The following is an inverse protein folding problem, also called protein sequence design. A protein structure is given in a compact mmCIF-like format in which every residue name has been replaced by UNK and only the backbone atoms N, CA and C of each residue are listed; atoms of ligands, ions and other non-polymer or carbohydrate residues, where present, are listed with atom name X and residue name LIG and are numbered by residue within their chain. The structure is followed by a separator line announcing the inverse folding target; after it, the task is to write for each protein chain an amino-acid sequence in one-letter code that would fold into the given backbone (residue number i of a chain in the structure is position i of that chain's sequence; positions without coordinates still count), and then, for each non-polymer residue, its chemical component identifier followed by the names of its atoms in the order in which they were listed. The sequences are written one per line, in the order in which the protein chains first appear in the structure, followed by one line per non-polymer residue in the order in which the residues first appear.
data_IF_195996034047
#
_entry.id   IF_195996034047
#
_cell.length_a   1.000
_cell.length_b   1.000
_cell.length_c   1.000
_cell.angle_alpha   90.00
_cell.angle_beta   90.00
_cell.angle_gamma   90.00
#
_symmetry.space_group_name_H-M   'P 1'
#
loop_
_entity.id
_entity.type
_entity.pdbx_description
1 polymer ?
#
# COMPACT_ATOMS: atom_id res chain seq x y z
N UNK A 1 -6.62 6.81 6.79
CA UNK A 1 -5.58 7.98 6.56
C UNK A 1 -3.94 7.10 6.79
N UNK A 2 -3.33 7.42 5.34
CA UNK A 2 -1.75 6.59 5.26
C UNK A 2 -1.18 7.63 6.53
N UNK A 3 -0.56 6.34 7.56
CA UNK A 3 0.08 7.43 8.42
C UNK A 3 2.00 7.41 8.24
N UNK A 4 2.26 6.27 7.48
CA UNK A 4 3.66 5.92 7.42
C UNK A 4 3.87 5.00 6.14
N UNK A 5 4.60 5.25 5.39
CA UNK A 5 5.03 4.71 4.30
C UNK A 5 6.52 4.37 4.06
N UNK A 6 6.89 3.25 3.89
CA UNK A 6 8.35 2.72 3.48
C UNK A 6 8.04 2.03 2.64
N UNK A 7 9.36 2.00 2.09
CA UNK A 7 9.88 1.53 0.46
C UNK A 7 11.15 1.06 0.49
N UNK A 8 11.83 -0.08 0.53
CA UNK A 8 12.68 -0.63 0.21
C UNK A 8 13.12 -0.92 -1.35
N UNK A 9 13.85 -1.15 -1.83
CA UNK A 9 14.25 -1.24 -3.26
C UNK A 9 13.22 -1.38 -4.31
N UNK A 10 12.46 -0.72 -4.55
CA UNK A 10 11.49 -0.58 -5.63
C UNK A 10 12.07 0.47 -6.55
N UNK A 11 11.70 0.06 -7.52
CA UNK A 11 12.49 0.93 -8.76
C UNK A 11 13.23 1.42 -8.74
N UNK A 12 13.74 3.17 -8.55
CA UNK A 12 15.02 3.58 -8.61
C UNK A 12 14.99 3.50 -7.11
N UNK A 13 14.43 3.14 -5.97
CA UNK A 13 14.23 3.59 -4.91
C UNK A 13 14.87 2.53 -4.04
N UNK A 14 16.21 2.51 -3.33
CA UNK A 14 16.92 1.78 -2.23
C UNK A 14 16.13 1.77 -1.47
N UNK A 15 15.60 2.94 -0.44
CA UNK A 15 15.09 3.17 0.72
C UNK A 15 14.22 4.45 1.02
N UNK A 16 13.38 4.56 1.41
CA UNK A 16 12.65 5.72 2.07
C UNK A 16 11.55 5.46 2.84
N UNK A 17 11.54 6.31 3.63
CA UNK A 17 10.43 6.07 4.94
C UNK A 17 9.57 8.05 4.81
N UNK A 18 8.61 7.73 4.74
CA UNK A 18 7.75 8.94 4.93
C UNK A 18 6.59 9.05 6.01
N UNK A 19 6.83 9.96 6.67
CA UNK A 19 5.65 9.81 7.91
C UNK A 19 4.57 11.34 7.18
N UNK A 20 3.38 11.00 7.55
CA UNK A 20 2.09 11.86 7.30
C UNK A 20 1.36 12.34 8.55
N UNK A 21 1.83 13.85 8.77
CA UNK A 21 0.85 14.12 10.15
C UNK A 21 -0.56 14.60 9.74
N UNK A 22 -0.60 15.35 8.34
CA UNK A 22 -1.70 16.07 8.10
C UNK A 22 -2.17 16.27 6.56
N UNK A 23 -2.02 14.83 6.19
CA UNK A 23 -2.42 14.29 4.52
C UNK A 23 -1.08 14.65 4.38
N UNK A 24 -1.10 14.79 2.97
CA UNK A 24 -0.15 14.16 1.85
C UNK A 24 0.34 15.45 1.39
N UNK A 25 0.50 16.55 1.71
CA UNK A 25 1.44 17.63 1.19
C UNK A 25 2.70 17.50 1.55
N UNK A 26 3.10 16.51 1.79
CA UNK A 26 4.74 16.42 1.87
C UNK A 26 4.83 16.11 0.52
N UNK A 27 4.63 15.70 -0.26
CA UNK A 27 4.70 14.91 -1.37
C UNK A 27 4.23 16.08 -2.40
N UNK A 28 4.12 17.11 -2.06
CA UNK A 28 3.62 17.92 -3.67
C UNK A 28 4.98 18.92 -3.46
N UNK A 29 5.40 18.95 -4.54
CA UNK A 29 6.64 19.92 -4.87
C UNK A 29 7.58 19.29 -5.02
N UNK A 30 7.71 17.58 -5.14
CA UNK A 30 8.94 16.95 -5.63
C UNK A 30 8.95 16.83 -7.10
N UNK A 31 9.38 15.95 -7.42
CA UNK A 31 9.88 15.67 -8.63
C UNK A 31 9.17 14.85 -8.72
N UNK A 32 8.44 14.50 -10.19
CA UNK A 32 7.03 14.18 -10.81
C UNK A 32 6.84 12.48 -10.56
N UNK A 33 8.63 11.96 -11.25
CA UNK A 33 9.18 10.84 -10.94
C UNK A 33 9.05 10.16 -9.32
N UNK A 34 9.35 11.02 -8.23
CA UNK A 34 9.27 10.86 -6.96
C UNK A 34 7.61 10.36 -6.42
N UNK A 35 6.79 11.03 -6.91
CA UNK A 35 5.48 11.23 -6.82
C UNK A 35 4.63 10.04 -7.52
N UNK A 36 5.29 9.91 -8.94
CA UNK A 36 4.82 8.45 -9.45
C UNK A 36 4.99 7.31 -8.79
N UNK A 37 6.03 7.00 -8.45
CA UNK A 37 6.68 6.30 -7.35
C UNK A 37 5.47 5.50 -6.40
N UNK A 38 5.48 6.86 -5.73
CA UNK A 38 4.70 6.50 -4.04
C UNK A 38 3.21 6.18 -4.75
N UNK A 39 2.95 7.04 -5.78
CA UNK A 39 1.39 6.16 -6.06
C UNK A 39 1.11 4.73 -6.28
N UNK A 40 2.33 4.71 -7.34
CA UNK A 40 2.91 2.98 -7.44
C UNK A 40 2.82 2.34 -6.34
N UNK A 41 3.48 2.48 -5.54
CA UNK A 41 3.71 2.14 -4.38
C UNK A 41 2.24 1.48 -3.58
N UNK A 42 1.38 3.07 -3.39
CA UNK A 42 0.60 2.81 -2.82
C UNK A 42 -0.66 1.78 -3.23
N UNK A 43 -0.37 1.56 -4.72
CA UNK A 43 -1.70 0.66 -5.49
C UNK A 43 -1.27 -0.49 -5.39
N UNK A 44 0.20 -0.72 -5.22
CA UNK A 44 0.78 -2.41 -4.73
C UNK A 44 0.23 -2.81 -3.46
N UNK A 45 -0.11 -1.99 -2.61
CA UNK A 45 -0.62 -2.03 -1.10
C UNK A 45 -1.89 -1.98 -1.21
N UNK A 46 -2.90 -1.75 -2.21
CA UNK A 46 -4.27 -1.29 -2.15
C UNK A 46 -4.69 -3.03 -2.66
N UNK A 47 -3.17 -4.27 -3.31
CA UNK A 47 -3.48 -5.38 -3.90
C UNK A 47 -3.76 -5.02 -5.43
N UNK A 48 -2.46 -3.89 -5.81
CA UNK A 48 -2.42 -4.11 -7.43
C UNK A 48 -1.29 -5.05 -7.76
N UNK A 49 -1.36 -5.10 -8.83
CA UNK A 49 -0.70 -6.34 -9.41
C UNK A 49 0.87 -6.22 -9.06
N UNK A 50 1.24 -6.94 -8.46
CA UNK A 50 2.87 -6.78 -8.32
C UNK A 50 3.33 -7.54 -9.04
N UNK A 51 4.79 -7.25 -9.99
CA UNK A 51 5.76 -7.18 -10.65
C UNK A 51 7.27 -7.39 -10.38
N UNK A 52 8.19 -8.10 -11.19
CA UNK A 52 9.44 -8.01 -10.51
C UNK A 52 9.96 -6.75 -11.50
N UNK A 53 9.52 -6.20 -12.11
CA UNK A 53 9.88 -5.18 -12.95
C UNK A 53 9.57 -3.83 -11.78
N UNK A 54 9.10 -3.84 -10.85
CA UNK A 54 9.06 -2.93 -9.64
C UNK A 54 10.45 -3.33 -8.99
N UNK A 55 11.04 -4.75 -8.77
CA UNK A 55 12.03 -4.79 -7.98
C UNK A 55 13.00 -3.77 -8.51
N UNK A 56 14.37 -2.87 -7.72
CA UNK A 56 15.17 -1.98 -7.76
C UNK A 56 16.34 -3.33 -8.46
N UNK A 57 17.08 -2.40 -9.74
CA UNK A 57 17.77 -4.19 -10.15
C UNK A 57 19.07 -3.95 -9.33
N UNK A 58 19.01 -5.56 -8.85
CA UNK A 58 20.31 -6.16 -8.24
C UNK A 58 20.02 -6.39 -6.94
N UNK A 59 19.18 -5.60 -6.47
CA UNK A 59 17.93 -6.20 -5.41
C UNK A 59 17.34 -7.45 -5.34
N UNK A 60 17.59 -8.29 -4.53
CA UNK A 60 16.55 -9.59 -4.37
C UNK A 60 15.66 -9.64 -3.83
N UNK A 61 14.87 -8.59 -2.87
CA UNK A 61 13.89 -8.61 -2.43
C UNK A 61 13.40 -6.96 -2.23
N UNK A 62 12.27 -6.56 -2.80
CA UNK A 62 11.62 -5.41 -2.49
C UNK A 62 10.40 -5.54 -1.25
N UNK A 63 10.85 -4.54 -0.42
CA UNK A 63 9.67 -4.51 0.86
C UNK A 63 8.64 -2.91 0.76
N UNK A 64 7.92 -2.91 0.64
CA UNK A 64 6.53 -2.09 0.89
C UNK A 64 5.85 -2.54 2.09
N UNK A 65 5.81 -1.15 3.28
CA UNK A 65 5.04 -0.56 4.35
C UNK A 65 3.89 0.26 4.35
N UNK A 66 3.13 0.03 4.49
CA UNK A 66 2.12 0.99 4.80
C UNK A 66 1.17 1.47 6.11
N UNK A 67 1.12 2.16 7.29
CA UNK A 67 0.37 2.16 8.25
C UNK A 67 -0.31 3.07 8.16
N UNK A 68 -1.84 2.83 8.28
CA UNK A 68 -3.12 3.64 8.43
C UNK A 68 -3.87 3.31 9.27
N UNK A 69 -4.51 4.60 9.15
CA UNK A 69 -5.22 4.27 11.05
C UNK A 69 -6.71 3.63 10.42
N UNK A 70 -6.95 2.87 11.68
CA UNK A 70 -7.76 1.55 11.40
C UNK A 70 -9.17 1.94 10.65
N UNK A 71 -9.72 1.36 9.50
CA UNK A 71 -10.89 1.85 9.36
C UNK A 71 -11.97 1.92 9.69
N UNK A 72 -12.31 3.03 10.14
CA UNK A 72 -13.70 3.25 11.10
C UNK A 72 -15.05 2.77 10.38
N UNK A 73 -15.37 2.07 9.58
CA UNK A 73 -16.39 1.42 8.69
C UNK A 73 -17.46 0.69 9.30
N UNK A 74 -18.30 0.26 8.93
CA UNK A 74 -18.95 -1.12 9.56
C UNK A 74 -18.28 -2.32 8.40
N UNK A 75 -18.32 -1.91 7.46
CA UNK A 75 -17.96 -3.20 6.17
C UNK A 75 -16.68 -3.61 6.38
N UNK A 76 -15.41 -2.54 6.94
CA UNK A 76 -14.18 -3.02 7.28
C UNK A 76 -14.79 -4.16 8.47
N UNK A 77 -15.33 -3.60 9.43
CA UNK A 77 -15.58 -4.33 10.68
C UNK A 77 -15.76 -5.93 10.15
N UNK A 78 -16.83 -5.93 9.47
CA UNK A 78 -17.28 -7.14 8.71
C UNK A 78 -16.34 -8.02 8.06
N UNK A 79 -15.57 -7.50 6.99
CA UNK A 79 -14.24 -7.96 6.64
C UNK A 79 -13.57 -8.48 7.25
N UNK A 80 -12.72 -7.62 8.48
CA UNK A 80 -11.60 -7.95 9.45
C UNK A 80 -12.03 -9.11 10.18
N UNK A 81 -13.30 -9.21 10.66
CA UNK A 81 -13.88 -10.58 11.04
C UNK A 81 -14.01 -11.84 10.18
N UNK A 82 -13.87 -11.53 9.01
CA UNK A 82 -13.93 -13.07 7.73
C UNK A 82 -12.64 -13.57 7.87
N UNK A 83 -11.60 -12.53 7.43
CA UNK A 83 -10.33 -12.36 7.44
C UNK A 83 -9.76 -12.94 8.63
N UNK A 84 -10.33 -12.65 9.98
CA UNK A 84 -9.70 -13.26 11.41
C UNK A 84 -8.49 -12.11 11.47
N UNK A 85 -8.52 -10.46 11.53
CA UNK A 85 -8.03 -9.67 11.80
C UNK A 85 -8.80 -8.72 13.09
N UNK A 86 -7.61 -9.24 14.06
CA UNK A 86 -8.76 -8.08 15.20
C UNK A 86 -8.35 -6.42 15.16
N UNK A 87 -9.29 -6.13 15.93
CA UNK A 87 -9.37 -4.54 15.64
C UNK A 87 -8.02 -4.26 16.20
N UNK A 88 -7.33 -3.29 16.11
CA UNK A 88 -6.58 -2.30 16.31
C UNK A 88 -6.75 -0.74 16.12
N UNK A 89 -5.73 0.24 16.85
CA UNK A 89 -5.26 1.65 16.43
C UNK A 89 -4.93 1.57 15.12
N UNK A 90 -4.03 0.63 14.32
CA UNK A 90 -3.51 1.04 12.98
C UNK A 90 -3.94 -0.58 12.32
N UNK A 91 -3.60 0.21 11.13
CA UNK A 91 -3.41 -1.35 10.20
C UNK A 91 -2.30 -1.22 9.28
N UNK A 92 -1.33 -2.54 9.51
CA UNK A 92 -0.09 -2.39 8.88
C UNK A 92 -0.54 -3.39 7.45
N UNK A 93 -0.18 -2.90 6.15
CA UNK A 93 -0.35 -3.50 5.17
C UNK A 93 1.07 -3.50 4.53
N UNK A 94 1.99 -4.72 3.98
CA UNK A 94 3.00 -5.69 3.95
C UNK A 94 3.28 -5.78 2.52
N UNK A 95 4.15 -5.71 1.52
CA UNK A 95 4.03 -6.36 0.40
C UNK A 95 5.85 -6.56 0.46
N UNK A 96 5.95 -7.95 -0.15
CA UNK A 96 6.96 -8.44 -0.71
C UNK A 96 7.30 -9.35 -1.65
N UNK A 97 8.16 -8.43 -2.62
CA UNK A 97 8.25 -9.33 -4.05
C UNK A 97 10.16 -9.38 -3.71
N UNK A 98 10.13 -10.72 -4.60
CA UNK A 98 11.53 -11.56 -4.61
C UNK A 98 11.63 -11.38 -6.02
N UNK A 99 13.12 -11.96 -6.81
CA UNK A 99 13.95 -11.39 -7.60
C UNK A 99 13.42 -13.39 -8.21
N UNK A 100 13.11 -14.17 -7.20
CA UNK A 100 12.53 -15.46 -7.78
C UNK A 100 11.02 -15.20 -8.16
N UNK A 101 9.79 -14.37 -8.05
CA UNK A 101 8.70 -13.95 -8.50
C UNK A 101 7.66 -14.31 -6.74
N UNK A 102 8.41 -14.59 -5.98
CA UNK A 102 7.84 -14.88 -4.79
C UNK A 102 7.01 -13.09 -4.62
N UNK A 103 5.52 -13.43 -3.87
CA UNK A 103 5.04 -12.17 -3.43
C UNK A 103 4.24 -12.25 -2.34
N UNK A 104 4.83 -11.59 -1.26
CA UNK A 104 4.12 -12.26 0.01
C UNK A 104 3.44 -11.14 0.40
N UNK A 105 2.26 -10.84 0.88
CA UNK A 105 1.52 -10.19 1.68
C UNK A 105 1.00 -10.18 3.02
N UNK A 106 0.94 -9.29 4.05
CA UNK A 106 0.62 -9.41 5.47
C UNK A 106 0.13 -8.01 5.55
N UNK A 107 -0.93 -8.39 6.81
CA UNK A 107 -2.06 -7.19 7.53
C UNK A 107 -1.77 -7.82 8.79
N UNK A 108 -1.23 -6.80 9.28
CA UNK A 108 -0.87 -6.65 11.10
C UNK A 108 -0.23 -7.92 11.09
N UNK A 109 1.17 -8.17 11.01
CA UNK A 109 1.89 -9.27 10.85
C UNK A 109 1.06 -10.58 10.17
N UNK A 110 0.14 -10.81 9.69
CA UNK A 110 -0.48 -12.02 8.98
C UNK A 110 -0.41 -11.97 7.93
N UNK A 111 -0.17 -13.11 7.28
CA UNK A 111 -0.32 -13.36 6.03
C UNK A 111 -1.80 -13.42 5.38
N UNK A 112 -1.92 -13.17 4.10
CA UNK A 112 -2.83 -13.00 3.66
C UNK A 112 -2.92 -13.03 1.91
N UNK A 113 -3.71 -13.77 1.59
CA UNK A 113 -3.77 -13.71 -0.32
C UNK A 113 -3.76 -12.28 -1.09
N UNK A 114 -3.46 -12.26 -1.86
CA UNK A 114 -3.34 -11.15 -2.71
C UNK A 114 -5.07 -10.88 -3.04
N UNK A 115 -5.55 -11.52 -2.54
CA UNK A 115 -7.43 -11.65 -3.01
C UNK A 115 -8.41 -10.59 -1.61
N UNK A 116 -7.50 -11.43 -0.24
CA UNK A 116 -7.79 -10.35 0.61
C UNK A 116 -7.11 -9.52 1.20
N UNK A 117 -5.61 -9.02 0.23
CA UNK A 117 -5.70 -7.51 0.08
C UNK A 117 -6.12 -6.78 -1.13
N UNK A 118 -6.60 -7.34 -1.65
CA UNK A 118 -7.92 -6.52 -2.77
C UNK A 118 -8.92 -6.06 -2.42
N UNK A 119 -9.30 -7.38 -1.73
CA UNK A 119 -10.58 -6.15 -0.73
C UNK A 119 -10.56 -5.75 0.85
N UNK A 120 -9.05 -5.38 0.61
CA UNK A 120 -9.21 -4.47 1.80
C UNK A 120 -8.39 -2.83 1.38
N UNK A 121 -8.18 -3.21 0.21
CA UNK A 121 -7.55 -1.84 -0.55
C UNK A 121 -8.61 -0.52 -0.77
N UNK A 122 -9.69 -1.05 -1.21
CA UNK A 122 -10.73 -0.02 -1.79
C UNK A 122 -11.08 1.03 0.31
N UNK A 123 -10.44 0.38 0.92
CA UNK A 123 -11.04 1.02 2.51
C UNK A 123 -9.80 1.91 2.93
N UNK A 124 -7.98 1.64 2.11
CA UNK A 124 -7.34 2.16 2.18
C UNK A 124 -7.30 3.67 1.40
N UNK A 125 -8.03 3.52 0.54
CA UNK A 125 -8.45 4.43 -0.66
C UNK A 125 -9.34 5.75 -0.20
N UNK A 126 -10.48 5.06 0.75
CA UNK A 126 -11.57 5.45 0.90
C UNK A 126 -11.26 6.49 2.47
N UNK A 127 -10.18 6.11 3.30
CA UNK A 127 -9.54 6.73 4.65
C UNK A 127 -8.64 7.99 4.02
N UNK A 128 -7.96 8.12 2.69
CA UNK A 128 -7.61 8.98 2.67
C UNK A 128 -8.66 10.45 1.67
N UNK A 129 -9.88 9.85 1.50
CA UNK A 129 -10.88 10.55 0.81
C UNK A 129 -10.19 10.78 -0.19
N UNK A 130 -9.91 11.15 -0.89
CA UNK A 130 -9.14 11.60 -2.50
C UNK A 130 -9.43 11.20 -3.72
N UNK A 131 -10.69 11.92 -4.21
CA UNK A 131 -10.75 11.38 -5.59
C UNK A 131 -10.15 10.79 -6.62
N UNK A 132 -8.93 11.52 -6.62
CA UNK A 132 -8.29 11.56 -7.23
C UNK A 132 -7.27 10.02 -7.24
N UNK A 133 -7.12 9.40 -5.77
CA UNK A 133 -6.40 8.18 -5.60
C UNK A 133 -7.36 7.49 -6.50
N UNK A 134 -8.91 7.21 -6.14
CA UNK A 134 -9.88 6.45 -6.68
C UNK A 134 -9.30 6.51 -8.18
N UNK A 135 -9.40 7.16 -9.08
CA UNK A 135 -9.16 7.12 -10.46
C UNK A 135 -8.07 6.65 -10.51
N UNK A 136 -6.96 7.02 -9.85
CA UNK A 136 -5.45 6.15 -10.16
C UNK A 136 -5.30 5.12 -9.85
N UNK A 137 -6.29 4.28 -9.01
CA UNK A 137 -6.50 2.86 -8.77
C UNK A 137 -7.37 2.17 -9.91
N UNK A 138 -8.26 2.64 -10.02
CA UNK A 138 -9.58 2.50 -11.07
C UNK A 138 -9.03 2.98 -12.54
N UNK A 139 -7.98 2.90 -13.14
CA UNK A 139 -7.81 3.43 -14.53
C UNK A 139 -8.98 3.10 -15.48
N UNK A 140 -9.50 2.25 -15.20
CA UNK A 140 -10.96 1.74 -16.47
C UNK A 140 -11.93 2.46 -16.32
N UNK A 141 -11.99 3.31 -15.50
CA UNK A 141 -12.98 4.50 -15.01
C UNK A 141 -12.99 5.95 -16.02
N UNK A 142 -11.34 5.97 -16.48
CA UNK A 142 -11.32 7.06 -17.65
C UNK A 142 -11.75 7.12 -18.12
#
# INVERSE_FOLDING_TARGET
MLLELSIQNFAIISHLHLSFHEGMTALTGETGAGKSIIIDAMGLLAGGRGSSDYLRQGAERCRLEGIFEWPNQPDFRILSEEIGIDEEEVLIVQRDFTHSGKNICRVNGRTVTLTVLRQIGPFLVDIQGQNEHQELLQPEKH
#
